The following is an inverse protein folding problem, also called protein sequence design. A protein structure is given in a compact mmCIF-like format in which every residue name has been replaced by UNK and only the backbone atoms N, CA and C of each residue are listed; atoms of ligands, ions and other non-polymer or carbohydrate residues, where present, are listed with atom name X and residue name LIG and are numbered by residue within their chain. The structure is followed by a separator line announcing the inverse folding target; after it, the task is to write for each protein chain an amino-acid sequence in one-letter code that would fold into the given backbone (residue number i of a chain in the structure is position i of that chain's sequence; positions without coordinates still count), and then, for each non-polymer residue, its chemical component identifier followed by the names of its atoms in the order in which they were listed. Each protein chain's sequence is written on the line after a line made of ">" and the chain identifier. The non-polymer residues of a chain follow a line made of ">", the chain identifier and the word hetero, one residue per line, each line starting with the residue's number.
data_IF_023053445240
#
_entry.id   IF_023053445240
#
_cell.length_a   1.000
_cell.length_b   1.000
_cell.length_c   1.000
_cell.angle_alpha   90.00
_cell.angle_beta   90.00
_cell.angle_gamma   90.00
#
_symmetry.space_group_name_H-M   'P 1'
#
loop_
_entity.id
_entity.type
_entity.pdbx_description
1 polymer ?
#
# COMPACT_ATOMS: atom_id res chain seq x y z
N UNK A 1 -38.88 16.44 73.38
CA UNK A 1 -37.47 17.38 74.05
C UNK A 1 -37.07 16.31 73.67
N UNK A 2 -35.44 16.41 72.94
CA UNK A 2 -34.94 17.15 72.17
C UNK A 2 -33.97 16.08 71.29
N UNK A 3 -34.21 16.07 69.91
CA UNK A 3 -33.49 16.27 68.81
C UNK A 3 -31.83 16.50 69.39
N UNK A 4 -31.08 15.70 68.33
CA UNK A 4 -29.58 15.55 67.56
C UNK A 4 -29.89 14.93 66.36
N UNK A 5 -29.37 15.69 65.56
CA UNK A 5 -29.08 15.27 64.40
C UNK A 5 -27.76 14.95 63.73
N UNK A 6 -27.30 13.82 63.19
CA UNK A 6 -26.58 13.39 62.71
C UNK A 6 -26.41 13.46 61.11
N UNK A 7 -25.50 14.15 60.35
CA UNK A 7 -25.44 14.27 58.82
C UNK A 7 -25.16 12.94 58.03
N UNK A 8 -26.25 13.43 57.22
CA UNK A 8 -25.53 12.44 55.97
C UNK A 8 -25.19 13.66 55.55
N UNK A 9 -23.33 13.18 55.38
CA UNK A 9 -22.70 13.60 54.45
C UNK A 9 -23.15 13.10 53.01
N UNK A 10 -23.80 14.02 52.17
CA UNK A 10 -23.76 13.95 50.78
C UNK A 10 -22.57 14.20 49.93
N UNK A 11 -21.89 12.83 49.63
CA UNK A 11 -20.60 13.35 48.98
C UNK A 11 -21.39 13.48 47.38
N UNK A 12 -21.60 15.07 47.39
CA UNK A 12 -21.68 15.71 45.76
C UNK A 12 -20.24 15.12 45.04
N UNK A 13 -20.20 14.36 44.36
CA UNK A 13 -19.76 13.83 43.74
C UNK A 13 -19.71 15.33 42.12
N UNK A 14 -19.39 15.95 42.53
CA UNK A 14 -18.91 17.04 41.36
C UNK A 14 -18.62 16.25 40.38
N UNK A 15 -19.12 15.97 39.51
CA UNK A 15 -18.78 15.23 37.94
C UNK A 15 -18.54 16.74 37.41
N UNK A 16 -16.87 16.44 37.85
CA UNK A 16 -15.83 17.38 36.91
C UNK A 16 -16.23 17.48 35.55
N UNK A 17 -17.32 17.92 35.21
CA UNK A 17 -17.51 18.55 33.54
C UNK A 17 -15.87 17.84 32.91
N UNK A 18 -15.33 17.26 32.48
CA UNK A 18 -14.29 16.98 31.38
C UNK A 18 -14.23 17.61 30.81
N UNK A 19 -13.99 18.95 30.54
CA UNK A 19 -13.43 19.91 29.75
C UNK A 19 -12.76 18.91 28.62
N UNK A 20 -13.56 18.45 27.35
CA UNK A 20 -12.77 17.79 26.67
C UNK A 20 -12.35 19.22 25.66
N UNK A 21 -11.08 19.33 25.89
CA UNK A 21 -10.43 20.52 25.04
C UNK A 21 -10.32 20.14 23.33
N UNK A 22 -11.08 20.79 22.83
CA UNK A 22 -12.03 21.64 21.68
C UNK A 22 -10.26 21.21 20.45
N UNK A 23 -9.26 21.93 21.49
CA UNK A 23 -8.35 21.77 21.06
C UNK A 23 -7.09 20.38 20.49
N UNK A 24 -7.53 19.71 21.45
CA UNK A 24 -6.97 17.77 21.14
C UNK A 24 -7.61 17.54 19.72
N UNK A 25 -8.66 17.28 19.50
CA UNK A 25 -9.34 16.83 18.53
C UNK A 25 -8.49 17.77 16.80
N UNK A 26 -8.73 19.29 17.00
CA UNK A 26 -8.24 19.70 15.86
C UNK A 26 -6.35 19.20 15.78
N UNK A 27 -5.75 19.01 16.73
CA UNK A 27 -4.36 18.49 16.70
C UNK A 27 -4.50 16.76 15.37
N UNK A 28 -5.22 16.39 16.50
CA UNK A 28 -5.43 15.05 15.74
C UNK A 28 -5.72 14.88 14.67
N UNK A 29 -6.25 15.64 13.76
CA UNK A 29 -7.19 16.24 12.51
C UNK A 29 -6.14 16.48 11.59
N UNK A 30 -4.99 17.10 12.36
CA UNK A 30 -3.66 17.14 11.80
C UNK A 30 -3.17 16.73 11.50
N UNK A 31 -2.15 15.35 12.32
CA UNK A 31 -1.48 14.43 12.29
C UNK A 31 -2.26 13.16 11.26
N UNK A 32 -3.56 13.42 11.09
CA UNK A 32 -4.01 12.77 10.36
C UNK A 32 -3.65 12.83 8.75
N UNK A 33 -3.78 14.04 8.66
CA UNK A 33 -3.46 14.56 7.09
C UNK A 33 -1.93 14.77 6.84
N UNK A 34 -1.31 14.82 7.56
CA UNK A 34 0.54 14.75 7.66
C UNK A 34 0.42 13.15 7.23
N UNK A 35 0.13 12.07 8.11
CA UNK A 35 -0.20 10.81 7.91
C UNK A 35 -0.60 10.13 6.01
N UNK A 36 -1.61 10.93 6.01
CA UNK A 36 -2.14 10.96 4.48
C UNK A 36 -1.28 11.37 3.40
N UNK A 37 -0.47 12.47 3.92
CA UNK A 37 0.57 13.09 3.07
C UNK A 37 1.50 12.23 2.75
N UNK A 38 2.15 12.04 3.77
CA UNK A 38 2.96 10.51 3.75
C UNK A 38 2.98 9.43 2.50
N UNK A 39 1.93 8.95 2.95
CA UNK A 39 1.32 7.80 2.36
C UNK A 39 0.92 8.14 0.28
N UNK A 40 0.81 9.41 0.21
CA UNK A 40 0.06 9.89 -1.33
C UNK A 40 1.43 10.25 -1.14
N UNK A 41 2.82 10.52 -1.15
CA UNK A 41 3.67 10.99 -1.44
C UNK A 41 4.84 9.64 -1.64
N UNK A 42 4.40 8.85 -0.74
CA UNK A 42 5.12 7.75 -1.41
C UNK A 42 4.82 6.77 -2.59
N UNK A 43 3.10 6.99 -2.76
CA UNK A 43 3.02 6.44 -3.99
C UNK A 43 3.18 7.68 -4.95
N UNK A 44 3.57 8.48 -4.87
CA UNK A 44 4.51 9.57 -6.32
C UNK A 44 3.19 10.37 -6.70
N UNK A 45 2.61 11.00 -6.21
CA UNK A 45 1.30 11.99 -6.19
C UNK A 45 1.74 13.46 -6.30
N UNK A 46 1.78 14.19 -7.40
CA UNK A 46 1.88 15.44 -7.14
C UNK A 46 1.52 16.28 -6.41
N UNK A 47 2.06 17.67 -5.70
CA UNK A 47 1.73 18.80 -4.54
C UNK A 47 0.02 19.15 -5.08
N UNK A 48 0.12 19.68 -6.32
CA UNK A 48 -1.03 20.00 -6.92
C UNK A 48 -2.18 19.36 -6.58
N UNK A 49 -2.10 17.79 -7.22
CA UNK A 49 -3.11 16.47 -6.44
C UNK A 49 -3.41 16.37 -4.99
N UNK A 50 -2.11 16.88 -4.19
CA UNK A 50 -2.50 16.32 -2.57
C UNK A 50 -3.15 17.61 -1.99
N UNK A 51 -2.82 18.71 -2.75
CA UNK A 51 -3.52 20.14 -1.69
C UNK A 51 -5.15 20.06 -1.97
N UNK A 52 -5.34 20.14 -2.88
CA UNK A 52 -6.81 19.65 -3.78
C UNK A 52 -7.33 18.59 -2.70
N UNK A 53 -6.71 17.40 -2.36
CA UNK A 53 -7.16 16.50 -1.77
C UNK A 53 -7.46 16.67 0.05
N UNK A 54 -6.68 17.31 0.30
CA UNK A 54 -6.16 17.62 1.29
C UNK A 54 -6.73 19.13 2.34
N UNK A 55 -7.16 19.51 1.37
CA UNK A 55 -7.39 21.16 1.27
C UNK A 55 -6.43 22.04 1.73
N UNK A 56 -4.89 21.48 1.90
CA UNK A 56 -3.89 22.36 2.09
C UNK A 56 -2.84 22.86 1.46
N UNK A 57 -2.50 24.35 1.54
CA UNK A 57 -1.83 25.21 0.63
C UNK A 57 -0.20 24.22 0.31
N UNK A 58 0.02 24.79 -0.99
CA UNK A 58 1.30 24.44 -1.51
C UNK A 58 2.54 24.72 -0.40
N UNK A 59 2.48 25.74 0.14
CA UNK A 59 3.74 26.07 1.33
C UNK A 59 3.35 24.95 2.31
N UNK A 60 2.33 24.49 2.89
CA UNK A 60 2.30 23.86 4.01
C UNK A 60 2.63 22.57 3.38
N UNK A 61 2.51 21.78 2.16
CA UNK A 61 2.90 20.77 1.77
C UNK A 61 4.61 20.67 1.52
N UNK A 62 4.76 21.91 1.54
CA UNK A 62 6.09 21.91 1.06
C UNK A 62 7.22 21.36 2.50
N UNK A 63 6.44 22.35 3.37
CA UNK A 63 6.84 22.22 5.21
C UNK A 63 7.34 21.02 5.67
N UNK A 64 5.80 20.28 5.22
CA UNK A 64 5.47 18.92 5.56
C UNK A 64 6.65 17.89 5.20
N UNK A 65 7.18 18.26 3.64
CA UNK A 65 8.05 17.06 2.91
C UNK A 65 9.11 17.37 3.67
N UNK A 66 9.50 18.54 3.95
CA UNK A 66 10.76 18.96 4.98
C UNK A 66 10.73 18.30 6.32
N UNK A 67 10.00 18.40 6.80
CA UNK A 67 9.63 17.71 7.94
C UNK A 67 9.44 16.36 8.22
N UNK A 68 9.13 15.35 7.15
CA UNK A 68 8.76 13.83 7.43
C UNK A 68 9.43 13.44 5.85
N UNK A 69 10.48 14.05 5.50
CA UNK A 69 11.10 13.41 4.58
C UNK A 69 11.76 11.58 4.87
N UNK A 70 12.18 11.46 6.07
CA UNK A 70 12.71 10.23 6.45
C UNK A 70 11.88 9.46 6.22
N UNK A 71 10.28 9.49 6.74
CA UNK A 71 8.84 8.93 6.50
C UNK A 71 8.22 8.65 5.28
N UNK A 72 8.32 9.92 4.46
CA UNK A 72 8.37 9.70 3.05
C UNK A 72 9.35 8.37 2.50
N UNK A 73 10.62 8.66 2.63
CA UNK A 73 11.80 7.66 1.85
C UNK A 73 11.15 6.20 2.42
N UNK A 74 10.76 5.98 3.70
CA UNK A 74 11.28 4.74 3.89
C UNK A 74 9.38 4.53 3.68
N UNK A 75 8.33 4.77 3.61
CA UNK A 75 7.29 4.34 2.63
C UNK A 75 7.61 4.40 1.75
N UNK A 76 8.26 5.06 0.86
CA UNK A 76 8.54 4.76 -0.48
C UNK A 76 9.38 4.15 -0.67
N UNK A 77 10.12 2.94 -0.01
CA UNK A 77 10.88 1.73 0.12
C UNK A 77 9.62 0.57 0.24
N UNK A 78 8.91 0.87 1.23
CA UNK A 78 7.85 -0.57 1.35
C UNK A 78 7.08 -0.17 -0.06
N UNK A 79 6.39 0.90 -0.51
CA UNK A 79 5.51 0.74 -1.64
C UNK A 79 6.15 0.03 -3.18
N UNK A 80 7.72 0.50 -2.84
CA UNK A 80 8.73 -0.24 -3.80
C UNK A 80 8.96 -1.39 -3.93
N UNK A 81 9.28 -2.15 -2.89
CA UNK A 81 9.16 -3.51 -2.54
C UNK A 81 8.06 -4.45 -2.64
N UNK A 82 6.77 -3.84 -2.52
CA UNK A 82 5.40 -4.54 -2.76
C UNK A 82 5.23 -4.65 -4.31
N UNK A 83 5.65 -3.30 -4.71
CA UNK A 83 5.40 -3.53 -6.38
C UNK A 83 6.53 -4.70 -6.97
N UNK A 84 7.51 -4.59 -6.70
CA UNK A 84 8.72 -5.83 -6.85
C UNK A 84 8.21 -7.05 -6.70
N UNK A 85 7.49 -7.55 -5.52
CA UNK A 85 6.51 -8.24 -5.09
C UNK A 85 5.45 -8.89 -6.09
N UNK A 86 4.85 -7.82 -6.25
CA UNK A 86 3.81 -7.91 -7.07
C UNK A 86 4.24 -8.25 -8.94
N UNK A 87 5.14 -7.83 -9.08
CA UNK A 87 5.86 -7.79 -10.45
C UNK A 87 6.90 -9.25 -10.45
N UNK A 88 6.89 -9.60 -9.57
CA UNK A 88 7.86 -10.50 -9.42
C UNK A 88 7.12 -12.13 -9.32
N UNK A 89 5.88 -11.83 -8.86
CA UNK A 89 4.97 -13.12 -8.95
C UNK A 89 4.25 -13.46 -10.36
N UNK A 90 3.52 -11.76 -11.00
CA UNK A 90 3.28 -12.06 -12.61
C UNK A 90 4.43 -12.60 -13.37
N UNK A 91 5.83 -12.44 -13.17
CA UNK A 91 7.32 -12.89 -13.92
C UNK A 91 7.17 -14.36 -13.75
N UNK A 92 6.51 -14.66 -12.97
CA UNK A 92 7.39 -16.10 -12.66
C UNK A 92 5.88 -16.89 -12.87
N UNK A 93 4.88 -16.53 -12.95
CA UNK A 93 3.77 -16.75 -13.45
C UNK A 93 3.59 -16.97 -14.85
N UNK A 94 3.78 -16.25 -15.39
CA UNK A 94 4.28 -16.10 -17.05
C UNK A 94 5.39 -17.28 -17.13
N UNK A 95 6.53 -18.01 -16.50
CA UNK A 95 7.57 -18.65 -16.95
C UNK A 95 7.00 -19.54 -16.71
N UNK A 96 6.24 -19.98 -16.12
CA UNK A 96 5.17 -21.44 -15.82
C UNK A 96 4.16 -21.67 -16.54
N UNK A 97 3.50 -20.68 -17.18
CA UNK A 97 2.63 -21.12 -18.28
C UNK A 97 3.25 -21.20 -19.39
N UNK A 98 4.21 -20.27 -19.69
CA UNK A 98 4.90 -20.46 -21.09
C UNK A 98 5.84 -21.92 -20.95
N UNK A 99 6.41 -22.12 -19.86
CA UNK A 99 7.10 -23.74 -19.79
C UNK A 99 5.72 -24.60 -20.07
N UNK A 100 5.10 -24.78 -19.47
CA UNK A 100 3.78 -26.02 -19.55
C UNK A 100 3.64 -25.95 -21.35
N UNK A 101 2.78 -24.65 -21.32
CA UNK A 101 3.18 -24.71 -23.04
C UNK A 101 3.90 -25.47 -23.88
N UNK A 102 4.88 -25.22 -23.66
CA UNK A 102 5.99 -25.46 -24.41
C UNK A 102 6.23 -27.08 -24.34
N UNK A 103 6.07 -27.91 -23.08
CA UNK A 103 6.16 -29.31 -22.70
C UNK A 103 4.73 -29.74 -23.16
N UNK A 104 3.62 -29.58 -23.38
CA UNK A 104 2.63 -29.83 -24.37
C UNK A 104 2.38 -29.61 -25.52
N UNK A 105 3.10 -28.47 -26.48
CA UNK A 105 3.80 -28.54 -27.60
C UNK A 105 5.04 -29.87 -27.76
N UNK A 106 6.23 -30.00 -27.05
CA UNK A 106 6.66 -31.44 -27.45
C UNK A 106 6.02 -32.55 -27.25
N UNK A 107 5.28 -32.68 -26.64
CA UNK A 107 4.70 -34.02 -25.81
C UNK A 107 3.52 -34.16 -27.21
N UNK A 108 2.89 -33.18 -27.87
CA UNK A 108 2.24 -33.10 -28.78
C UNK A 108 3.09 -33.71 -30.53
N UNK A 109 4.52 -33.11 -30.65
CA UNK A 109 5.54 -33.35 -31.61
C UNK A 109 5.81 -34.64 -31.67
N UNK A 110 6.10 -34.87 -30.16
CA UNK A 110 7.03 -36.66 -29.99
C UNK A 110 5.87 -37.47 -30.24
N UNK A 111 4.88 -37.35 -30.33
CA UNK A 111 4.03 -38.13 -30.48
C UNK A 111 3.38 -37.65 -32.08
N UNK A 112 4.11 -37.27 -32.99
CA UNK A 112 3.67 -36.97 -34.44
C UNK A 112 4.69 -38.02 -35.19
N UNK A 113 4.09 -38.42 -36.73
CA UNK A 113 4.92 -39.15 -37.59
C UNK A 113 5.39 -38.19 -38.31
N UNK A 114 7.17 -38.13 -38.34
CA UNK A 114 7.55 -37.12 -38.77
C UNK A 114 7.51 -37.56 -40.20
N UNK A 115 7.19 -38.89 -40.45
CA UNK A 115 7.32 -39.16 -41.96
C UNK A 115 7.01 -38.02 -43.04
N UNK A 116 6.00 -37.99 -42.37
CA UNK A 116 4.92 -36.84 -43.48
C UNK A 116 5.75 -35.25 -43.09
N UNK A 117 6.73 -35.43 -42.73
CA UNK A 117 7.58 -33.32 -42.96
C UNK A 117 8.57 -33.87 -43.88
N UNK A 118 8.46 -32.93 -44.73
CA UNK A 118 9.46 -32.33 -45.53
C UNK A 118 10.81 -32.67 -45.17
N UNK A 119 12.06 -33.18 -45.73
CA UNK A 119 13.16 -33.78 -45.06
C UNK A 119 14.07 -32.26 -45.29
N UNK A 120 13.56 -31.08 -45.99
CA UNK A 120 14.16 -29.68 -45.99
C UNK A 120 13.70 -29.38 -44.51
N UNK A 121 12.99 -29.40 -43.72
CA UNK A 121 12.08 -28.78 -43.29
C UNK A 121 12.93 -29.80 -41.99
N UNK A 122 13.23 -30.80 -42.06
CA UNK A 122 13.73 -31.74 -40.89
C UNK A 122 15.06 -30.95 -40.82
N UNK A 123 15.97 -30.57 -41.72
CA UNK A 123 17.20 -30.40 -41.95
C UNK A 123 17.21 -28.93 -41.53
N UNK A 124 16.09 -28.43 -41.25
CA UNK A 124 16.19 -26.58 -40.83
C UNK A 124 15.96 -26.76 -39.52
N UNK A 125 15.15 -27.92 -39.17
CA UNK A 125 14.83 -27.92 -37.48
C UNK A 125 16.21 -28.53 -37.01
N UNK A 126 16.73 -29.55 -37.29
CA UNK A 126 17.87 -30.39 -36.72
C UNK A 126 19.20 -29.44 -36.73
N UNK A 127 19.26 -27.74 -38.06
CA UNK A 127 20.27 -27.15 -37.86
C UNK A 127 19.98 -26.05 -36.94
N UNK A 128 18.55 -25.49 -36.30
CA UNK A 128 18.30 -23.96 -35.62
C UNK A 128 18.98 -24.40 -34.30
N UNK A 129 18.82 -25.48 -33.76
CA UNK A 129 19.25 -25.69 -32.24
C UNK A 129 20.32 -26.63 -32.22
#
# INVERSE_FOLDING_TARGET
>A
MTATALEKTDVVTSVDDEQIDDDDDAARGKEEQKHRFVVMRAKGYSYARIGRQLRVSKGTLTAWNAEMEAEIAKARAVELEALQEEFSLLKEGRIRLIGEQLKAIQAEIGRRDLSKVNTDKLLELQLRY
#
